data_IF_599088889919
#
_entry.id   IF_599088889919
#
_cell.length_a   1.000
_cell.length_b   1.000
_cell.length_c   1.000
_cell.angle_alpha   90.00
_cell.angle_beta   90.00
_cell.angle_gamma   90.00
#
_symmetry.space_group_name_H-M   'P 1'
#
loop_
_entity.id
_entity.type
_entity.pdbx_description
1 polymer ?
#
# COMPACT_ATOMS: atom_id res chain seq x y z
N UNK A 1 16.63 13.49 12.81
CA UNK A 1 17.55 12.08 11.59
C UNK A 1 16.11 11.64 11.06
N UNK A 2 16.14 11.62 10.21
CA UNK A 2 15.64 11.02 8.81
C UNK A 2 15.70 9.77 9.18
N UNK A 3 15.15 8.75 9.45
CA UNK A 3 15.43 7.47 9.04
C UNK A 3 14.88 7.19 7.53
N UNK A 4 15.11 6.94 6.71
CA UNK A 4 14.68 6.19 5.13
C UNK A 4 14.59 5.13 4.94
N UNK A 5 13.21 4.54 4.65
CA UNK A 5 12.98 3.54 4.51
C UNK A 5 13.65 2.68 2.96
N UNK A 6 14.36 1.24 3.26
CA UNK A 6 14.57 0.49 1.95
C UNK A 6 13.16 0.44 1.27
N UNK A 7 13.38 0.43 0.20
CA UNK A 7 11.71 0.07 -0.32
C UNK A 7 12.21 -1.29 -1.40
N UNK A 8 13.41 -1.22 -1.76
CA UNK A 8 13.76 -2.63 -2.54
C UNK A 8 13.47 -4.01 -1.78
N UNK A 9 12.91 -3.86 -0.18
CA UNK A 9 12.34 -5.30 -0.39
C UNK A 9 11.35 -5.81 -1.33
N UNK A 10 11.21 -7.07 -1.61
CA UNK A 10 10.58 -7.51 -3.20
C UNK A 10 8.60 -7.30 -2.67
N UNK A 11 8.36 -7.39 -1.31
CA UNK A 11 6.94 -7.40 -1.01
C UNK A 11 6.66 -5.54 -1.66
N UNK A 12 7.36 -4.85 -1.23
CA UNK A 12 7.26 -3.09 -1.63
C UNK A 12 7.40 -3.06 -3.18
N UNK A 13 8.21 -3.45 -4.00
CA UNK A 13 8.26 -3.46 -5.23
C UNK A 13 7.12 -4.35 -5.93
N UNK A 14 6.78 -5.49 -4.90
CA UNK A 14 4.94 -6.20 -5.74
C UNK A 14 3.98 -5.41 -5.90
N UNK A 15 4.27 -4.32 -4.37
CA UNK A 15 2.91 -3.82 -4.25
C UNK A 15 2.99 -2.23 -4.86
N UNK A 16 3.89 -1.61 -5.17
CA UNK A 16 4.49 0.17 -6.12
C UNK A 16 3.33 0.20 -6.67
N UNK A 17 3.53 -0.93 -7.71
CA UNK A 17 2.38 -0.76 -9.08
C UNK A 17 0.70 -0.10 -8.73
N UNK A 18 0.52 -0.77 -7.84
CA UNK A 18 -0.68 -0.69 -6.56
C UNK A 18 -1.36 1.06 -5.81
N UNK A 19 0.08 0.91 -5.69
CA UNK A 19 0.45 2.62 -4.90
C UNK A 19 -0.12 3.70 -6.32
N UNK A 20 0.65 3.29 -7.25
CA UNK A 20 1.03 4.12 -8.30
C UNK A 20 -0.19 4.36 -9.37
N UNK A 21 -0.87 3.03 -9.00
CA UNK A 21 -1.98 2.97 -10.36
C UNK A 21 -3.55 3.91 -9.44
N UNK A 22 -3.35 3.73 -7.38
CA UNK A 22 -4.49 4.65 -7.09
C UNK A 22 -3.97 6.32 -7.62
N UNK A 23 -2.51 6.23 -7.22
CA UNK A 23 -2.23 7.93 -7.38
C UNK A 23 -2.41 8.77 -9.08
N UNK A 24 -2.22 7.67 -9.84
CA UNK A 24 -2.64 7.93 -11.33
C UNK A 24 -4.29 8.39 -11.71
N UNK A 25 -5.11 7.80 -10.87
CA UNK A 25 -6.02 8.07 -10.72
C UNK A 25 -6.79 9.20 -9.63
N UNK A 26 -5.92 9.84 -9.46
CA UNK A 26 -6.04 11.03 -8.64
C UNK A 26 -6.46 11.11 -6.84
N UNK A 27 -5.90 9.78 -6.19
CA UNK A 27 -6.13 10.03 -4.78
C UNK A 27 -4.88 9.64 -4.26
N UNK A 28 -4.86 10.09 -2.74
CA UNK A 28 -3.77 10.03 -2.10
C UNK A 28 -3.12 8.46 -1.73
N UNK A 29 -1.99 7.72 -1.89
CA UNK A 29 -2.24 6.34 -1.62
C UNK A 29 -0.65 6.07 -0.43
N UNK A 30 -0.66 5.42 0.65
CA UNK A 30 0.77 5.61 1.60
C UNK A 30 0.69 3.62 2.40
N UNK A 31 2.03 3.39 1.79
CA UNK A 31 2.34 2.16 2.74
C UNK A 31 2.03 2.61 4.30
N UNK A 32 1.53 1.89 5.06
CA UNK A 32 0.87 2.03 5.93
C UNK A 32 1.10 0.66 7.61
N UNK A 33 1.58 0.85 8.58
CA UNK A 33 1.11 -0.38 9.49
C UNK A 33 2.44 -0.68 9.92
N UNK A 34 2.21 -1.77 9.66
CA UNK A 34 3.49 -2.93 10.13
C UNK A 34 4.38 -2.95 9.29
N UNK A 35 4.44 -3.26 7.88
CA UNK A 35 5.58 -2.78 7.13
C UNK A 35 6.55 -1.55 6.88
N UNK A 36 6.05 -0.68 7.49
CA UNK A 36 6.53 0.81 7.41
C UNK A 36 7.42 0.47 8.79
N UNK A 37 6.45 0.33 9.95
CA UNK A 37 7.05 0.04 11.31
C UNK A 37 8.54 -1.21 10.85
N UNK A 38 8.55 -1.89 10.42
CA UNK A 38 9.09 -3.24 10.25
C UNK A 38 10.49 -3.07 9.14
N UNK A 39 10.05 -2.05 8.21
CA UNK A 39 11.06 -1.76 7.48
C UNK A 39 12.04 -0.73 8.40
N UNK A 40 11.86 0.51 8.95
CA UNK A 40 12.32 1.24 9.94
C UNK A 40 13.18 0.68 11.16
N UNK A 41 12.71 -0.20 11.39
CA UNK A 41 13.41 -1.39 12.73
C UNK A 41 14.50 -2.81 12.09
N UNK A 42 14.23 -2.55 10.51
CA UNK A 42 15.12 -3.72 9.70
C UNK A 42 14.43 -5.24 10.41
N UNK A 43 13.64 -5.61 10.55
CA UNK A 43 12.86 -6.33 10.67
C UNK A 43 12.26 -7.14 9.53
N UNK A 44 11.99 -8.23 9.40
CA UNK A 44 11.07 -9.09 8.16
C UNK A 44 9.76 -8.25 8.09
N UNK A 45 9.21 -8.14 6.73
CA UNK A 45 7.75 -7.89 6.52
C UNK A 45 6.87 -9.03 5.88
N UNK A 46 6.09 -8.97 6.90
CA UNK A 46 5.01 -10.11 6.45
C UNK A 46 4.27 -10.03 4.96
N UNK A 47 3.52 -8.63 5.19
CA UNK A 47 2.48 -8.05 4.53
C UNK A 47 2.89 -7.03 4.35
N UNK A 48 1.42 -6.12 3.46
CA UNK A 48 2.29 -4.57 2.69
C UNK A 48 0.25 -4.56 3.12
N UNK A 49 -0.12 -3.45 3.49
CA UNK A 49 -0.64 -2.23 3.85
C UNK A 49 -0.71 -0.99 3.01
N UNK A 50 -2.07 -1.07 2.51
CA UNK A 50 -2.24 0.19 1.21
C UNK A 50 -3.48 1.15 2.20
N UNK A 51 -3.10 2.39 2.89
CA UNK A 51 -4.14 3.22 3.08
C UNK A 51 -4.42 4.07 1.87
N UNK A 52 -5.71 5.07 1.24
CA UNK A 52 -5.95 5.55 0.47
C UNK A 52 -7.13 6.51 0.56
N UNK A 53 -7.10 7.33 -0.09
CA UNK A 53 -8.39 8.40 0.13
C UNK A 53 -9.70 8.20 -0.48
N UNK A 54 -9.51 6.79 -1.47
CA UNK A 54 -10.42 5.99 -2.47
C UNK A 54 -11.45 5.40 -1.34
N UNK A 55 -12.82 5.57 -1.79
CA UNK A 55 -13.80 4.60 -0.77
C UNK A 55 -13.23 3.23 -1.74
N UNK A 56 -14.32 2.28 -0.95
CA UNK A 56 -14.19 1.19 -1.63
C UNK A 56 -14.93 0.64 -3.05
N UNK A 57 -15.98 1.58 -3.33
CA UNK A 57 -16.70 1.88 -4.37
C UNK A 57 -15.46 2.38 -5.53
N UNK A 58 -14.76 3.29 -5.00
CA UNK A 58 -14.04 3.56 -6.22
C UNK A 58 -12.53 2.88 -6.13
N UNK A 59 -12.21 2.26 -4.98
CA UNK A 59 -11.26 1.52 -5.41
C UNK A 59 -11.42 -0.04 -6.60
N UNK A 60 -12.42 -0.61 -6.23
CA UNK A 60 -13.76 -1.21 -7.28
C UNK A 60 -13.67 -1.14 -8.59
N UNK A 61 -13.64 -0.05 -8.81
CA UNK A 61 -13.64 0.86 -10.30
C UNK A 61 -12.06 0.94 -11.06
N UNK A 62 -11.09 0.94 -9.94
CA UNK A 62 -9.64 1.01 -10.52
C UNK A 62 -8.59 -0.67 -11.30
N UNK A 63 -9.35 -1.37 -9.64
CA UNK A 63 -8.81 -2.78 -9.89
C UNK A 63 -9.93 -3.99 -10.72
N UNK A 64 -9.16 -4.49 -11.42
CA UNK A 64 -10.34 -5.47 -12.46
C UNK A 64 -10.86 -6.33 -11.12
N UNK A 65 -9.83 -7.18 -10.00
CA UNK A 65 -10.13 -7.99 -9.41
C UNK A 65 -9.95 -7.65 -8.40
N UNK A 66 -11.11 -7.68 -7.32
CA UNK A 66 -11.14 -7.27 -5.75
C UNK A 66 -11.86 -8.39 -4.57
N UNK A 67 -11.29 -8.22 -3.37
CA UNK A 67 -12.56 -9.33 -2.43
C UNK A 67 -12.51 -8.11 -1.45
N UNK A 68 -14.30 -8.77 -1.34
CA UNK A 68 -14.95 -7.59 -0.92
C UNK A 68 -15.00 -8.37 1.36
N UNK A 69 -13.82 -8.22 1.73
CA UNK A 69 -13.49 -8.90 3.04
C UNK A 69 -13.89 -7.33 3.88
N UNK A 70 -14.80 -6.78 4.66
CA UNK A 70 -15.04 -5.87 5.28
C UNK A 70 -15.81 -4.75 4.90
N UNK A 71 -15.92 -4.75 3.57
CA UNK A 71 -16.71 -3.53 2.95
C UNK A 71 -17.68 -2.89 3.58
N UNK A 72 -18.22 -2.07 4.06
CA UNK A 72 -19.31 -0.88 4.60
C UNK A 72 -19.58 0.09 3.83
#
# INVERSE_FOLDING_TARGET
MTKTINLNNPLFQTAMPLLEAIESHGYEAYFVGGCVRDALLGKEIHDIDIATSATPDEIQGIFPVTFDVGKQ
#
